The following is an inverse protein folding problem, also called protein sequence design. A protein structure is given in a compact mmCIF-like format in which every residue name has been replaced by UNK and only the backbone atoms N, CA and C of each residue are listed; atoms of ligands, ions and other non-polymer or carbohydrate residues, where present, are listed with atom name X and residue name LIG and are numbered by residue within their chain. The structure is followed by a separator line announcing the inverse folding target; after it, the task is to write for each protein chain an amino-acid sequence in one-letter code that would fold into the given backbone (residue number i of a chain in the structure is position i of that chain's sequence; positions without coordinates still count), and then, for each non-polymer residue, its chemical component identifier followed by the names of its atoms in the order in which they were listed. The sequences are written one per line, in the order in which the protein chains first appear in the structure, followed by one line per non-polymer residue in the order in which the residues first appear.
data_IF_542265835311
#
_entry.id   IF_542265835311
#
_cell.length_a   1.000
_cell.length_b   1.000
_cell.length_c   1.000
_cell.angle_alpha   90.00
_cell.angle_beta   90.00
_cell.angle_gamma   90.00
#
_symmetry.space_group_name_H-M   'P 1'
#
loop_
_entity.id
_entity.type
_entity.pdbx_description
1 polymer ?
#
# COMPACT_ATOMS: atom_id res chain seq x y z
N UNK A 1 25.30 -13.97 21.92
CA UNK A 1 24.63 -13.17 21.09
C UNK A 1 23.12 -13.20 21.25
N UNK A 2 22.96 -12.08 21.57
CA UNK A 2 21.12 -11.67 21.53
C UNK A 2 21.09 -11.72 19.55
N UNK A 3 19.86 -12.64 19.57
CA UNK A 3 19.48 -12.45 17.92
C UNK A 3 18.38 -11.36 18.07
N UNK A 4 18.78 -10.32 17.20
CA UNK A 4 17.34 -9.39 17.33
C UNK A 4 16.61 -10.03 15.90
N UNK A 5 15.33 -10.52 16.43
CA UNK A 5 14.52 -11.20 15.52
C UNK A 5 14.38 -9.67 14.33
N UNK A 6 14.50 -9.90 13.07
CA UNK A 6 13.73 -9.19 12.33
C UNK A 6 12.96 -8.70 12.30
N UNK A 7 12.33 -7.02 12.56
CA UNK A 7 11.03 -6.67 12.88
C UNK A 7 10.24 -7.03 11.49
N UNK A 8 9.30 -8.02 12.10
CA UNK A 8 8.60 -7.75 10.95
C UNK A 8 8.11 -6.60 10.55
N UNK A 9 8.24 -6.60 9.37
CA UNK A 9 7.53 -4.82 8.73
C UNK A 9 5.84 -5.01 8.97
N UNK A 10 5.46 -3.82 9.99
CA UNK A 10 4.07 -3.68 10.71
C UNK A 10 3.21 -2.56 9.72
N UNK A 11 1.75 -3.01 9.60
CA UNK A 11 0.92 -1.90 8.82
C UNK A 11 0.41 -0.98 9.77
N UNK A 12 0.39 -0.91 10.95
CA UNK A 12 -0.15 -0.25 11.91
C UNK A 12 0.19 1.30 11.87
N UNK A 13 1.37 1.54 11.09
CA UNK A 13 1.45 3.27 10.65
C UNK A 13 0.99 3.64 9.67
N UNK A 14 0.37 2.63 8.68
CA UNK A 14 -0.66 3.09 7.59
C UNK A 14 -1.99 3.41 8.07
N UNK A 15 -2.51 2.93 9.02
CA UNK A 15 -3.52 3.03 9.63
C UNK A 15 -4.06 4.14 10.02
N UNK A 16 -5.03 4.99 9.85
CA UNK A 16 -5.22 6.78 9.84
C UNK A 16 -4.31 7.48 8.90
N UNK A 17 -3.47 7.15 8.37
CA UNK A 17 -2.64 7.80 7.56
C UNK A 17 -2.72 7.29 5.97
N UNK A 18 -2.36 7.86 5.25
CA UNK A 18 -2.34 8.04 3.71
C UNK A 18 -1.00 7.58 3.15
N UNK A 19 -1.24 5.95 2.67
CA UNK A 19 0.12 5.67 1.35
C UNK A 19 -0.05 6.59 -0.11
N UNK A 20 0.85 7.36 -0.40
CA UNK A 20 0.71 8.11 -1.70
C UNK A 20 1.78 7.07 -2.82
N UNK A 21 1.13 6.64 -3.60
CA UNK A 21 2.03 6.00 -4.93
C UNK A 21 2.38 7.60 -5.92
N UNK A 22 3.29 7.48 -6.38
CA UNK A 22 3.64 8.88 -7.32
C UNK A 22 4.25 7.71 -8.21
N UNK A 23 3.69 8.06 -9.56
CA UNK A 23 4.46 7.78 -10.81
C UNK A 23 4.98 8.46 -11.62
N UNK A 24 5.76 8.13 -12.48
CA UNK A 24 7.01 9.36 -12.76
C UNK A 24 5.86 10.08 -14.00
N UNK A 25 4.82 9.65 -14.46
CA UNK A 25 3.98 10.87 -15.30
C UNK A 25 3.50 11.87 -14.31
N UNK A 26 3.48 11.96 -13.38
CA UNK A 26 2.33 13.07 -12.53
C UNK A 26 1.67 12.00 -12.14
N UNK A 27 0.70 10.98 -12.36
CA UNK A 27 -0.20 10.25 -12.09
C UNK A 27 0.00 9.97 -10.17
N UNK A 28 -0.78 9.97 -9.37
CA UNK A 28 -1.01 9.55 -7.58
C UNK A 28 -2.14 8.28 -7.66
N UNK A 29 -1.95 7.68 -6.79
CA UNK A 29 -2.45 6.65 -6.28
C UNK A 29 -2.63 6.85 -4.50
N UNK A 30 -3.84 7.30 -4.03
CA UNK A 30 -3.62 7.02 -2.15
C UNK A 30 -4.39 6.09 -2.37
N UNK A 31 -3.74 5.44 -1.31
CA UNK A 31 -4.16 4.41 -0.29
C UNK A 31 -4.46 4.37 0.98
N UNK A 32 -5.64 3.92 1.37
CA UNK A 32 -5.93 3.71 3.12
C UNK A 32 -6.57 2.39 3.32
N UNK A 33 -5.56 1.77 4.29
CA UNK A 33 -5.48 1.11 5.10
C UNK A 33 -6.38 1.03 6.21
N UNK A 34 -7.09 -0.25 6.35
CA UNK A 34 -8.27 -0.30 8.00
C UNK A 34 -7.45 -1.38 8.67
N UNK A 35 -7.21 -1.01 9.86
CA UNK A 35 -7.28 -2.54 10.83
C UNK A 35 -8.12 -3.77 10.23
N UNK A 36 -9.43 -4.07 10.27
CA UNK A 36 -9.86 -4.92 9.91
C UNK A 36 -10.04 -5.19 8.58
N UNK A 37 -8.86 -5.10 7.79
CA UNK A 37 -8.85 -5.98 6.85
C UNK A 37 -9.74 -5.14 5.52
N UNK A 38 -9.87 -3.94 5.44
CA UNK A 38 -10.49 -2.73 4.48
C UNK A 38 -9.49 -2.41 3.89
N UNK A 39 -9.84 -2.06 2.31
CA UNK A 39 -8.86 -1.88 1.89
C UNK A 39 -9.56 -0.12 0.93
N UNK A 40 -9.05 0.66 0.63
CA UNK A 40 -9.52 1.17 -0.41
C UNK A 40 -8.63 2.30 -1.13
N UNK A 41 -8.59 2.54 -2.40
CA UNK A 41 -8.28 3.65 -2.96
C UNK A 41 -8.85 4.55 -3.74
N UNK A 42 -8.07 5.88 -3.99
CA UNK A 42 -8.05 6.77 -4.95
C UNK A 42 -7.25 7.32 -5.98
N UNK A 43 -7.26 7.25 -7.70
CA UNK A 43 -6.63 7.40 -8.27
C UNK A 43 -6.77 8.97 -8.32
N UNK A 44 -5.44 9.92 -9.29
CA UNK A 44 -5.38 11.03 -9.74
C UNK A 44 -6.54 11.20 -10.85
N UNK A 45 -7.23 10.86 -11.35
CA UNK A 45 -8.20 10.83 -12.40
C UNK A 45 -9.53 10.46 -11.96
N UNK A 46 -9.74 10.12 -10.69
CA UNK A 46 -10.85 10.63 -9.43
C UNK A 46 -11.79 8.99 -9.31
N UNK A 47 -10.89 8.24 -10.03
CA UNK A 47 -11.31 6.28 -10.40
C UNK A 47 -11.11 5.93 -8.72
N UNK A 48 -11.99 4.90 -8.25
CA UNK A 48 -12.13 4.43 -6.83
C UNK A 48 -12.21 2.85 -6.99
N UNK A 49 -10.90 2.23 -5.94
CA UNK A 49 -10.97 0.43 -5.94
C UNK A 49 -10.66 0.23 -5.01
N UNK A 50 -12.41 -0.25 -4.13
CA UNK A 50 -12.09 -1.14 -3.03
C UNK A 50 -11.39 -2.85 -3.24
N UNK A 51 -10.71 -2.94 -1.87
CA UNK A 51 -10.47 -4.27 -1.88
C UNK A 51 -10.02 -4.85 -0.28
N UNK A 52 -10.24 -5.87 -0.27
CA UNK A 52 -9.42 -6.79 1.31
C UNK A 52 -7.66 -6.51 1.25
N UNK A 53 -6.79 -6.34 2.46
CA UNK A 53 -6.16 -6.56 2.29
C UNK A 53 -5.58 -7.55 3.70
N UNK A 54 -4.22 -8.65 3.63
CA UNK A 54 -4.07 -9.63 4.48
C UNK A 54 -2.56 -9.17 4.51
N UNK A 55 -1.54 -9.38 5.39
CA UNK A 55 -0.31 -9.77 5.49
C UNK A 55 0.37 -11.22 5.51
N UNK A 56 1.15 -11.67 4.91
CA UNK A 56 1.50 -12.93 4.43
C UNK A 56 2.93 -12.98 4.28
N UNK A 57 3.57 -13.55 5.23
CA UNK A 57 5.27 -13.36 5.87
C UNK A 57 5.32 -11.69 5.46
N UNK A 58 6.42 -11.36 4.47
CA UNK A 58 6.77 -10.63 4.83
C UNK A 58 5.93 -9.38 3.21
N UNK A 59 5.18 -9.89 2.78
CA UNK A 59 4.08 -9.48 1.77
C UNK A 59 2.48 -8.74 2.40
N UNK A 60 2.50 -7.84 1.92
CA UNK A 60 1.09 -7.47 2.08
C UNK A 60 0.09 -7.95 0.64
N UNK A 61 -0.54 -8.36 0.54
CA UNK A 61 -1.67 -9.19 -0.28
C UNK A 61 -2.92 -8.23 -0.22
N UNK A 62 -3.11 -7.71 -1.46
CA UNK A 62 -4.99 -7.18 -1.87
C UNK A 62 -5.75 -8.25 -2.74
N UNK A 63 -7.01 -8.03 -2.37
CA UNK A 63 -7.87 -9.77 -2.80
C UNK A 63 -8.95 -8.79 -2.90
N UNK A 64 -9.74 -9.43 -3.97
CA UNK A 64 -11.25 -9.26 -3.51
C UNK A 64 -11.65 -7.34 -4.50
N UNK A 65 -11.04 -7.06 -5.79
CA UNK A 65 -10.72 -5.92 -5.83
C UNK A 65 -12.66 -5.30 -6.51
N UNK A 66 -13.25 -3.98 -6.30
CA UNK A 66 -14.16 -3.99 -6.70
C UNK A 66 -14.06 -2.70 -7.25
N UNK A 67 -14.47 -1.84 -8.40
CA UNK A 67 -14.95 -2.69 -9.20
C UNK A 67 -13.63 -4.03 -9.34
N UNK A 68 -14.66 -5.40 -10.20
CA UNK A 68 -13.68 -6.10 -10.79
C UNK A 68 -12.04 -5.50 -12.11
N UNK A 69 -11.06 -5.73 -11.15
CA UNK A 69 -9.79 -5.63 -12.00
C UNK A 69 -9.26 -7.09 -12.88
N UNK A 70 -8.31 -6.78 -13.60
CA UNK A 70 -7.89 -7.61 -14.90
C UNK A 70 -6.70 -9.09 -13.73
N UNK A 71 -6.31 -8.58 -12.49
CA UNK A 71 -5.36 -9.03 -11.24
C UNK A 71 -6.55 -9.32 -10.12
N UNK A 72 -7.02 -10.74 -10.25
CA UNK A 72 -7.25 -10.58 -8.61
C UNK A 72 -7.08 -10.56 -7.62
N UNK A 73 -5.59 -10.44 -7.47
CA UNK A 73 -4.98 -10.24 -6.43
C UNK A 73 -3.24 -10.03 -6.51
N UNK A 74 -3.10 -9.44 -6.08
CA UNK A 74 -1.69 -8.52 -6.51
C UNK A 74 -1.07 -8.70 -4.92
N UNK A 75 0.10 -8.68 -4.86
CA UNK A 75 1.08 -8.91 -3.21
C UNK A 75 2.40 -7.88 -3.76
N UNK A 76 2.83 -7.18 -3.00
CA UNK A 76 4.16 -6.47 -2.90
C UNK A 76 4.74 -6.81 -1.53
N UNK A 77 5.91 -6.29 -1.46
CA UNK A 77 7.05 -6.60 -0.60
C UNK A 77 6.22 -5.48 0.76
N UNK A 78 5.88 -6.18 1.98
CA UNK A 78 5.49 -5.00 3.03
C UNK A 78 7.05 -3.96 3.75
N UNK A 79 6.65 -2.74 3.69
CA UNK A 79 8.25 -2.05 4.05
C UNK A 79 7.47 -1.29 5.20
N UNK A 80 8.41 -1.26 6.17
CA UNK A 80 8.48 -0.35 6.99
C UNK A 80 8.41 0.89 6.72
N UNK A 81 7.63 1.83 7.21
CA UNK A 81 8.07 3.53 6.89
C UNK A 81 7.25 4.41 8.08
N UNK A 82 7.78 5.41 8.53
CA UNK A 82 7.44 6.72 9.24
C UNK A 82 6.62 7.81 8.41
N UNK A 83 5.92 8.10 9.17
CA UNK A 83 5.03 9.30 8.59
C UNK A 83 6.35 10.40 7.94
N UNK A 84 6.19 10.65 6.46
CA UNK A 84 7.67 10.95 5.60
C UNK A 84 8.41 10.44 5.26
N UNK A 85 8.21 9.63 5.45
CA UNK A 85 8.97 8.38 4.51
C UNK A 85 8.11 8.33 3.49
N UNK A 86 9.64 8.02 2.51
CA UNK A 86 9.14 7.39 0.87
C UNK A 86 10.09 6.30 0.66
N UNK A 87 9.73 5.46 -0.42
CA UNK A 87 10.51 4.21 -0.87
C UNK A 87 10.06 3.55 -1.98
N UNK A 88 10.82 3.28 -3.29
CA UNK A 88 10.69 2.74 -4.16
C UNK A 88 9.29 1.12 -4.27
N UNK A 89 8.59 1.04 -4.79
CA UNK A 89 7.70 0.13 -5.72
C UNK A 89 7.49 -0.43 -7.24
N UNK A 90 6.88 -1.43 -7.21
CA UNK A 90 6.49 -1.94 -8.47
C UNK A 90 5.10 -1.93 -8.49
N UNK A 91 3.72 -1.25 -9.13
CA UNK A 91 3.00 -1.56 -9.12
C UNK A 91 2.24 -3.28 -9.97
N UNK A 92 0.76 -3.40 -9.72
CA UNK A 92 0.73 -4.68 -10.69
C UNK A 92 0.70 -4.68 -11.97
N UNK A 93 1.50 -3.94 -12.58
CA UNK A 93 1.79 -3.97 -14.40
C UNK A 93 3.46 -3.79 -13.95
N UNK A 94 4.12 -3.68 -13.21
CA UNK A 94 5.81 -3.91 -13.05
C UNK A 94 6.22 -2.38 -13.19
N UNK A 95 5.40 -1.32 -13.22
CA UNK A 95 6.15 0.01 -13.40
C UNK A 95 6.52 0.68 -11.98
N UNK A 96 7.68 0.96 -11.94
CA UNK A 96 8.46 2.06 -11.06
C UNK A 96 7.11 3.44 -10.75
N UNK A 97 7.27 3.22 -8.76
CA UNK A 97 6.18 3.92 -8.16
C UNK A 97 7.84 4.44 -6.79
N UNK A 98 7.10 5.70 -6.83
CA UNK A 98 7.50 6.12 -5.25
C UNK A 98 6.43 6.51 -4.63
N UNK A 99 6.29 5.51 -3.40
CA UNK A 99 5.14 5.41 -2.35
C UNK A 99 5.78 6.20 -1.21
N UNK A 100 4.94 7.46 -0.60
CA UNK A 100 5.14 8.19 0.75
C UNK A 100 3.89 8.37 1.57
N UNK A 101 4.63 7.85 2.83
CA UNK A 101 3.65 7.51 3.79
C UNK A 101 3.39 8.84 4.51
N UNK A 102 2.15 9.47 4.16
CA UNK A 102 1.07 10.83 4.73
C UNK A 102 0.67 10.91 6.04
N UNK A 103 0.87 12.24 6.19
CA UNK A 103 0.03 12.20 7.98
C UNK A 103 -1.49 12.06 6.94
N UNK A 104 -2.31 11.54 8.32
CA UNK A 104 -3.98 11.72 8.11
C UNK A 104 -4.51 11.17 6.65
N UNK A 105 -5.90 11.24 7.11
CA UNK A 105 -6.91 10.74 5.55
C UNK A 105 -6.83 12.16 4.39
N UNK A 106 -5.90 11.97 3.73
CA UNK A 106 -6.48 13.00 2.50
C UNK A 106 -6.71 12.80 1.03
#
# INVERSE_FOLDING_TARGET
MLAASPASADMSKAFGNTIVSHYPNGQWVRHYFEPDGRYTSQFSDGRRVAARWSAEGDKICLSGFSPRQILPRFCSRMVEADVGDSWRARDPLGRSIRNELVAGRR
#
